data_IF_466332184699
#
_entry.id   IF_466332184699
#
_cell.length_a   1.000
_cell.length_b   1.000
_cell.length_c   1.000
_cell.angle_alpha   90.00
_cell.angle_beta   90.00
_cell.angle_gamma   90.00
#
_symmetry.space_group_name_H-M   'P 1'
#
loop_
_entity.id
_entity.type
_entity.pdbx_description
1 polymer ?
#
# COMPACT_ATOMS: atom_id res chain seq x y z
N UNK A 1 3.51 -20.66 -14.40
CA UNK A 1 2.23 -20.19 -14.51
C UNK A 1 2.40 -19.21 -14.41
N UNK A 2 1.64 -17.88 -15.61
CA UNK A 2 1.87 -16.79 -16.26
C UNK A 2 0.37 -16.01 -15.65
N UNK A 3 0.44 -14.84 -15.39
CA UNK A 3 -0.47 -14.16 -14.96
C UNK A 3 -2.33 -14.36 -15.52
N UNK A 4 -1.77 -14.94 -17.19
CA UNK A 4 -2.95 -14.88 -18.18
C UNK A 4 -3.25 -16.10 -17.73
N UNK A 5 -2.70 -16.87 -17.29
CA UNK A 5 -3.28 -18.67 -17.13
C UNK A 5 -3.92 -18.22 -16.49
N UNK A 6 -4.37 -17.98 -15.17
CA UNK A 6 -4.94 -17.62 -13.74
C UNK A 6 -5.94 -17.25 -14.53
N UNK A 7 -6.23 -15.87 -14.93
CA UNK A 7 -7.16 -15.31 -15.43
C UNK A 7 -8.21 -16.05 -16.40
N UNK A 8 -7.63 -16.74 -16.80
CA UNK A 8 -8.20 -17.68 -18.29
C UNK A 8 -9.19 -18.46 -17.38
N UNK A 9 -8.64 -19.56 -16.40
CA UNK A 9 -9.07 -20.27 -15.43
C UNK A 9 -10.68 -19.69 -15.00
N UNK A 10 -10.24 -18.86 -14.12
CA UNK A 10 -11.22 -18.47 -13.34
C UNK A 10 -12.15 -17.59 -13.90
N UNK A 11 -12.38 -16.93 -15.02
CA UNK A 11 -13.07 -16.85 -16.35
C UNK A 11 -14.01 -17.71 -16.90
N UNK A 12 -13.38 -18.91 -16.98
CA UNK A 12 -14.14 -20.28 -17.82
C UNK A 12 -15.02 -20.67 -16.85
N UNK A 13 -14.47 -20.50 -15.14
CA UNK A 13 -15.56 -21.28 -14.49
C UNK A 13 -16.66 -20.00 -14.20
N UNK A 14 -16.65 -18.80 -14.30
CA UNK A 14 -17.56 -17.95 -13.70
C UNK A 14 -18.33 -17.52 -14.85
N UNK A 15 -17.99 -17.97 -16.13
CA UNK A 15 -18.91 -18.02 -17.46
C UNK A 15 -19.73 -19.07 -17.15
N UNK A 16 -19.13 -20.51 -17.27
CA UNK A 16 -19.70 -21.74 -16.96
C UNK A 16 -20.88 -21.50 -15.33
N UNK A 17 -20.91 -20.85 -14.65
CA UNK A 17 -21.34 -20.85 -13.01
C UNK A 17 -22.86 -20.00 -13.99
N UNK A 18 -22.85 -18.80 -14.49
CA UNK A 18 -23.74 -17.85 -14.71
C UNK A 18 -24.68 -18.46 -15.48
N UNK A 19 -24.00 -18.96 -16.63
CA UNK A 19 -25.15 -19.94 -17.25
C UNK A 19 -25.69 -20.94 -17.09
N UNK A 20 -25.20 -21.68 -15.57
CA UNK A 20 -26.15 -22.54 -15.17
C UNK A 20 -27.40 -21.87 -14.54
N UNK A 21 -26.79 -20.99 -14.08
CA UNK A 21 -28.08 -19.98 -13.26
C UNK A 21 -28.79 -19.60 -13.95
N UNK A 22 -28.49 -19.30 -15.68
CA UNK A 22 -29.75 -18.74 -16.46
C UNK A 22 -30.39 -20.41 -16.53
N UNK A 23 -29.95 -21.45 -16.92
CA UNK A 23 -30.20 -22.81 -17.08
C UNK A 23 -31.38 -23.35 -16.75
N UNK A 24 -30.97 -23.21 -14.60
CA UNK A 24 -31.70 -23.39 -13.96
C UNK A 24 -33.24 -22.16 -13.33
N UNK A 25 -33.00 -21.33 -13.96
CA UNK A 25 -34.11 -20.20 -13.73
C UNK A 25 -33.92 -19.20 -12.50
N UNK A 26 -32.54 -19.48 -11.76
CA UNK A 26 -32.03 -19.09 -10.40
C UNK A 26 -32.20 -17.47 -10.86
N UNK A 27 -31.27 -17.08 -12.04
CA UNK A 27 -30.89 -15.71 -12.42
C UNK A 27 -31.43 -15.31 -12.97
N UNK A 28 -32.40 -14.52 -12.90
CA UNK A 28 -33.61 -13.67 -14.67
C UNK A 28 -32.69 -12.94 -14.90
N UNK A 29 -33.22 -12.33 -16.30
CA UNK A 29 -32.43 -11.54 -17.32
C UNK A 29 -32.57 -10.18 -16.68
N UNK A 30 -33.30 -9.80 -16.22
CA UNK A 30 -33.61 -8.65 -15.07
C UNK A 30 -32.64 -8.38 -14.08
N UNK A 31 -31.86 -9.04 -13.65
CA UNK A 31 -31.12 -9.04 -12.46
C UNK A 31 -29.81 -9.06 -13.60
N UNK A 32 -29.57 -8.77 -14.76
CA UNK A 32 -28.14 -8.14 -15.36
C UNK A 32 -28.21 -6.79 -15.35
N UNK A 33 -29.13 -5.79 -15.34
CA UNK A 33 -29.19 -4.46 -15.21
C UNK A 33 -28.77 -4.16 -14.44
N UNK A 34 -28.38 -4.68 -13.51
CA UNK A 34 -27.17 -4.15 -12.28
C UNK A 34 -26.35 -5.13 -11.94
N UNK A 35 -24.84 -5.01 -12.24
CA UNK A 35 -24.03 -5.84 -11.56
C UNK A 35 -23.15 -5.15 -10.34
N UNK A 36 -22.85 -5.20 -9.31
CA UNK A 36 -22.83 -4.69 -8.02
C UNK A 36 -21.09 -5.29 -8.05
N UNK A 37 -19.74 -4.66 -8.52
CA UNK A 37 -18.52 -5.64 -8.29
C UNK A 37 -17.97 -4.87 -6.95
N UNK A 38 -18.33 -6.13 -5.96
CA UNK A 38 -17.72 -5.31 -5.01
C UNK A 38 -16.41 -5.47 -4.29
N UNK A 39 -15.44 -4.51 -4.88
CA UNK A 39 -14.28 -4.76 -4.66
C UNK A 39 -14.37 -4.29 -3.42
N UNK A 40 -13.76 -4.71 -2.38
CA UNK A 40 -13.26 -4.46 -1.03
C UNK A 40 -12.12 -4.21 -1.20
N UNK A 41 -11.06 -3.28 -2.04
CA UNK A 41 -9.87 -2.78 -1.51
C UNK A 41 -9.66 -3.07 0.01
N UNK A 42 -9.54 -4.18 0.49
CA UNK A 42 -8.41 -3.83 1.70
C UNK A 42 -7.36 -2.72 1.75
N UNK A 43 -7.68 -1.87 2.65
CA UNK A 43 -6.31 -0.94 2.96
C UNK A 43 -5.21 -1.60 3.13
N UNK A 44 -3.93 -1.86 1.99
CA UNK A 44 -3.12 -3.09 1.93
C UNK A 44 -1.94 -2.02 2.72
N UNK A 45 -1.66 -2.22 4.24
CA UNK A 45 -1.23 -1.72 5.24
C UNK A 45 -0.72 0.29 4.43
N UNK A 46 -1.62 0.73 4.19
CA UNK A 46 -1.59 2.26 3.74
C UNK A 46 -0.41 3.04 5.04
N UNK A 47 0.67 2.87 4.74
CA UNK A 47 1.16 3.89 5.69
C UNK A 47 0.69 4.98 5.77
N UNK A 48 0.50 6.02 6.94
CA UNK A 48 -0.57 6.94 7.27
C UNK A 48 0.67 8.37 6.61
N UNK A 49 0.41 9.10 5.86
CA UNK A 49 0.95 10.18 5.34
C UNK A 49 2.10 10.82 6.07
N UNK A 50 2.12 10.33 7.11
CA UNK A 50 2.94 11.52 8.51
C UNK A 50 3.96 10.36 9.10
N UNK A 51 4.07 9.20 8.51
CA UNK A 51 4.71 8.23 9.17
C UNK A 51 6.07 8.40 8.88
N UNK A 52 7.02 8.07 10.04
CA UNK A 52 8.79 8.14 9.61
C UNK A 52 9.15 7.82 9.23
N UNK A 53 8.60 6.54 8.51
CA UNK A 53 9.06 5.28 7.42
C UNK A 53 8.99 6.29 6.44
N UNK A 54 7.96 6.88 5.94
CA UNK A 54 7.48 7.35 5.09
C UNK A 54 8.95 8.71 4.40
N UNK A 55 8.72 9.40 6.17
CA UNK A 55 10.24 10.68 5.76
C UNK A 55 10.91 10.26 5.51
N UNK A 56 11.12 9.54 5.94
CA UNK A 56 12.81 8.61 6.07
C UNK A 56 13.01 7.64 4.70
N UNK A 57 12.25 7.74 3.78
CA UNK A 57 12.42 7.20 2.63
C UNK A 57 12.39 8.09 1.35
N UNK A 58 11.57 8.95 1.73
CA UNK A 58 11.27 10.05 0.78
C UNK A 58 12.74 10.93 0.79
N UNK A 59 13.43 11.61 2.60
CA UNK A 59 14.82 12.02 2.28
C UNK A 59 15.79 11.11 1.81
N UNK A 60 15.94 9.61 1.78
CA UNK A 60 16.77 9.07 1.00
C UNK A 60 16.90 8.98 -0.31
N UNK A 61 15.37 9.13 -1.12
CA UNK A 61 15.32 9.58 -2.38
C UNK A 61 16.04 10.55 -3.07
N UNK A 62 15.29 11.75 -2.43
CA UNK A 62 16.02 13.03 -2.25
C UNK A 62 17.32 13.39 -2.42
N UNK A 63 18.17 12.94 -1.50
CA UNK A 63 19.54 12.80 -1.16
C UNK A 63 20.37 12.05 -2.29
N UNK A 64 19.35 10.68 -2.92
CA UNK A 64 20.12 10.39 -4.07
C UNK A 64 20.28 10.77 -5.23
N UNK A 65 19.09 11.65 -5.62
CA UNK A 65 18.37 12.50 -6.68
C UNK A 65 19.74 13.72 -6.59
N UNK A 66 19.79 14.38 -5.78
CA UNK A 66 20.68 15.63 -5.47
C UNK A 66 22.38 15.27 -5.56
N UNK A 67 22.35 14.13 -5.29
CA UNK A 67 23.81 13.54 -5.85
C UNK A 67 24.10 12.75 -7.11
N UNK A 68 23.16 12.97 -7.85
CA UNK A 68 23.02 12.38 -9.50
C UNK A 68 23.53 13.56 -10.12
N UNK A 69 22.28 14.63 -9.70
CA UNK A 69 22.58 16.36 -10.23
C UNK A 69 23.57 17.21 -9.56
N UNK A 70 24.38 16.35 -8.33
CA UNK A 70 26.11 17.12 -8.14
C UNK A 70 25.41 18.65 -7.24
N UNK A 71 23.77 18.28 -6.83
CA UNK A 71 23.67 19.30 -5.60
C UNK A 71 24.39 19.37 -4.61
N UNK A 72 25.35 20.39 -4.05
CA UNK A 72 25.75 20.10 -2.83
C UNK A 72 25.10 20.59 -1.79
N UNK A 73 24.55 19.71 -1.15
CA UNK A 73 23.55 20.01 0.29
C UNK A 73 24.38 20.21 1.45
N UNK A 74 23.73 21.43 2.09
CA UNK A 74 24.59 22.06 2.98
C UNK A 74 24.61 21.19 4.16
N UNK A 75 23.15 20.28 4.22
CA UNK A 75 23.22 19.20 5.05
C UNK A 75 22.14 18.03 5.05
N UNK A 76 22.88 16.67 4.83
CA UNK A 76 22.41 15.63 4.40
C UNK A 76 21.09 15.41 5.77
N UNK A 77 21.75 15.42 6.70
CA UNK A 77 20.65 14.50 7.38
C UNK A 77 20.39 13.23 7.50
N UNK A 78 21.71 12.62 7.13
CA UNK A 78 21.60 10.89 6.83
C UNK A 78 21.52 10.13 8.20
N UNK A 79 22.44 11.03 9.13
CA UNK A 79 22.56 10.24 10.36
C UNK A 79 21.40 10.98 11.69
N UNK A 80 20.80 11.77 11.61
CA UNK A 80 19.97 12.38 12.22
C UNK A 80 18.63 11.44 12.38
N UNK A 81 18.64 11.30 10.79
CA UNK A 81 17.07 11.15 10.37
C UNK A 81 16.61 9.30 10.91
N UNK A 82 18.19 8.81 10.52
CA UNK A 82 18.04 7.11 10.88
C UNK A 82 18.16 7.00 12.29
N UNK A 83 18.74 8.09 13.00
CA UNK A 83 18.43 7.75 14.70
C UNK A 83 17.12 8.35 15.30
N UNK A 84 16.52 9.12 14.62
CA UNK A 84 14.98 9.53 14.97
C UNK A 84 14.06 8.46 14.51
N UNK A 85 14.53 7.19 13.52
CA UNK A 85 13.24 6.20 12.83
C UNK A 85 13.78 5.62 14.07
N UNK A 86 14.64 4.84 14.77
CA UNK A 86 15.39 3.69 15.66
C UNK A 86 13.93 4.07 16.52
N UNK A 87 14.48 5.33 17.48
CA UNK A 87 14.08 5.66 18.10
C UNK A 87 12.31 6.34 18.53
N UNK A 88 12.00 6.36 17.63
CA UNK A 88 10.87 6.24 17.13
C UNK A 88 9.86 4.92 16.95
N UNK A 89 10.48 4.11 16.91
CA UNK A 89 10.08 2.30 16.29
C UNK A 89 10.56 1.91 18.01
N UNK A 90 11.29 2.32 18.85
CA UNK A 90 12.33 1.53 20.49
C UNK A 90 10.70 2.77 21.19
N UNK A 91 10.32 3.79 21.23
CA UNK A 91 9.35 4.53 21.82
C UNK A 91 8.57 3.76 22.06
N UNK A 92 7.90 3.87 20.27
CA UNK A 92 6.33 2.85 20.42
C UNK A 92 6.25 1.42 20.92
N UNK A 93 7.35 0.48 20.80
CA UNK A 93 7.05 -0.38 21.38
C UNK A 93 7.24 -0.53 23.10
N UNK A 94 8.15 0.70 23.89
CA UNK A 94 8.30 1.11 24.73
C UNK A 94 6.94 1.76 25.32
N UNK A 95 5.64 1.29 24.65
CA UNK A 95 4.82 2.18 24.71
C UNK A 95 4.59 3.81 25.32
N UNK A 96 5.74 4.61 25.12
CA UNK A 96 6.21 5.74 25.03
C UNK A 96 5.54 6.52 23.99
N UNK A 97 4.50 6.74 23.89
CA UNK A 97 3.77 7.64 22.70
C UNK A 97 4.50 9.05 22.66
N UNK A 98 4.48 9.78 23.64
CA UNK A 98 4.52 11.15 23.90
C UNK A 98 6.17 11.49 22.97
N UNK A 99 7.09 10.59 23.96
CA UNK A 99 8.58 10.40 23.14
C UNK A 99 8.49 10.06 21.70
N UNK A 100 7.94 8.90 21.47
CA UNK A 100 7.76 8.27 19.92
C UNK A 100 6.83 9.66 18.99
N UNK A 101 5.99 9.87 19.49
CA UNK A 101 5.52 11.40 17.99
C UNK A 101 6.71 12.88 17.81
N UNK A 102 7.55 12.92 19.27
CA UNK A 102 8.50 13.54 19.45
C UNK A 102 9.93 13.41 18.10
N UNK A 103 9.95 11.66 18.00
CA UNK A 103 10.80 11.39 16.91
C UNK A 103 10.62 11.45 15.62
N UNK A 104 8.83 11.18 15.19
CA UNK A 104 8.12 11.44 13.83
C UNK A 104 8.57 12.27 13.27
N UNK A 105 9.04 13.45 14.27
CA UNK A 105 9.14 14.79 13.40
C UNK A 105 10.34 15.92 13.89
N UNK A 106 11.05 14.92 13.83
CA UNK A 106 12.92 15.21 14.14
C UNK A 106 14.20 14.53 13.03
#
# INVERSE_FOLDING_TARGET
MEKTDWLRGSREILEETILLGQREGEIKDQEFRRVNVDTTVQEKAIAFPTDARLYHKMRQALVKEASKEKIQLRQSYKRKSKLAFIKQGRYFHAKQRKRATRKRNA
#
